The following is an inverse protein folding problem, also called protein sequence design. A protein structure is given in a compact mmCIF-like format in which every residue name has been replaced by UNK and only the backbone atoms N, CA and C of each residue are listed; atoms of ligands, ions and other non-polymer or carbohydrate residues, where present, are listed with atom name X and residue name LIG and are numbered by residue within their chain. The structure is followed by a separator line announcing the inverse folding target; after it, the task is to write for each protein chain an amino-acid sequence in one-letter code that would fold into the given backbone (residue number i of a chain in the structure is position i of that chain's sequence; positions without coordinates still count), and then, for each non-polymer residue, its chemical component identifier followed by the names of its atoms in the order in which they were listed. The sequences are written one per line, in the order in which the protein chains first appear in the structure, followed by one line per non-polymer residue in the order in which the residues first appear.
data_IF_889527054339
#
_entry.id   IF_889527054339
#
_cell.length_a   1.000
_cell.length_b   1.000
_cell.length_c   1.000
_cell.angle_alpha   90.00
_cell.angle_beta   90.00
_cell.angle_gamma   90.00
#
_symmetry.space_group_name_H-M   'P 1'
#
loop_
_entity.id
_entity.type
_entity.pdbx_description
1 polymer ?
#
# COMPACT_ATOMS: atom_id res chain seq x y z
N UNK A 1 1.40 14.41 -20.01
CA UNK A 1 1.48 14.02 -18.81
C UNK A 1 1.92 14.51 -17.93
N UNK A 2 1.27 14.95 -16.71
CA UNK A 2 1.36 16.27 -15.69
C UNK A 2 1.96 14.89 -14.76
N UNK A 3 3.40 15.15 -14.81
CA UNK A 3 4.63 13.87 -14.28
C UNK A 3 4.08 14.80 -12.99
N UNK A 4 4.16 13.81 -11.92
CA UNK A 4 3.99 14.43 -10.04
C UNK A 4 5.79 14.70 -9.99
N UNK A 5 6.08 14.97 -10.44
CA UNK A 5 7.55 15.11 -10.55
C UNK A 5 8.41 13.70 -10.52
N UNK A 6 8.20 12.84 -11.29
CA UNK A 6 8.24 11.40 -11.21
C UNK A 6 9.60 10.89 -11.50
N UNK A 7 9.35 11.78 -13.31
CA UNK A 7 10.21 11.95 -14.25
C UNK A 7 11.23 12.75 -14.71
N UNK A 8 12.47 12.82 -14.85
CA UNK A 8 13.26 13.70 -15.70
C UNK A 8 13.68 12.91 -16.80
N UNK A 9 13.79 13.85 -18.00
CA UNK A 9 14.55 13.48 -19.29
C UNK A 9 16.24 13.05 -18.93
N UNK A 10 16.32 12.00 -19.73
CA UNK A 10 17.95 12.30 -19.41
C UNK A 10 18.52 11.13 -20.39
N UNK A 11 19.93 11.68 -20.89
CA UNK A 11 20.49 10.95 -21.44
C UNK A 11 21.41 9.84 -21.17
N UNK A 12 21.46 8.26 -21.74
CA UNK A 12 21.65 6.92 -21.07
C UNK A 12 23.32 7.64 -20.81
N UNK A 13 23.77 7.04 -19.81
CA UNK A 13 25.46 6.79 -20.03
C UNK A 13 25.93 5.63 -20.65
N UNK A 14 27.16 6.30 -21.19
CA UNK A 14 27.79 4.65 -21.74
C UNK A 14 28.04 3.62 -20.33
N UNK A 15 27.72 2.58 -20.85
CA UNK A 15 27.71 1.26 -20.28
C UNK A 15 26.50 1.07 -19.47
N UNK A 16 25.37 1.94 -19.10
CA UNK A 16 24.24 1.93 -17.95
C UNK A 16 23.14 1.32 -18.95
N UNK A 17 22.43 0.50 -18.85
CA UNK A 17 21.41 -0.17 -19.28
C UNK A 17 20.30 0.70 -18.54
N UNK A 18 18.99 0.80 -19.41
CA UNK A 18 18.12 1.19 -18.89
C UNK A 18 16.87 0.25 -18.60
N UNK A 19 16.33 0.23 -17.59
CA UNK A 19 15.31 -0.59 -16.78
C UNK A 19 13.87 -0.55 -17.98
N UNK A 20 13.68 -1.63 -18.20
CA UNK A 20 12.15 -1.70 -19.39
C UNK A 20 11.14 -1.08 -18.13
N UNK A 21 10.30 -0.48 -19.13
CA UNK A 21 8.94 -0.29 -18.32
C UNK A 21 7.55 -0.92 -19.20
N UNK A 22 6.62 -1.17 -18.35
CA UNK A 22 5.63 -1.72 -19.46
C UNK A 22 4.17 -1.04 -18.22
N UNK A 23 3.11 -0.82 -19.07
CA UNK A 23 1.70 -0.16 -18.95
C UNK A 23 0.91 -1.84 -18.31
N UNK A 24 0.09 -1.51 -17.16
CA UNK A 24 -0.24 -2.69 -16.18
C UNK A 24 -1.70 -1.97 -16.67
N UNK A 25 -2.74 -2.88 -17.03
CA UNK A 25 -3.59 -2.12 -16.80
C UNK A 25 -5.09 -2.84 -16.24
N UNK A 26 -5.99 -2.94 -15.00
CA UNK A 26 -6.42 -3.29 -14.51
C UNK A 26 -8.42 -2.54 -14.75
N UNK A 27 -9.00 -3.23 -15.44
CA UNK A 27 -10.59 -3.21 -15.49
C UNK A 27 -11.19 -3.20 -14.16
N UNK A 28 -11.91 -2.30 -12.93
CA UNK A 28 -12.53 -2.38 -12.10
C UNK A 28 -13.95 -2.34 -12.40
N UNK A 29 -14.15 -3.17 -11.56
CA UNK A 29 -16.07 -3.78 -11.87
C UNK A 29 -17.18 -3.68 -10.69
N UNK A 30 -17.83 -2.84 -10.29
CA UNK A 30 -18.69 -3.14 -9.12
C UNK A 30 -19.60 -4.43 -8.49
N UNK A 31 -20.21 -4.87 -7.23
CA UNK A 31 -20.59 -5.95 -6.88
C UNK A 31 -21.70 -6.62 -8.30
N UNK A 32 -22.57 -5.21 -9.18
CA UNK A 32 -23.14 -5.71 -9.95
C UNK A 32 -22.39 -5.75 -11.54
N UNK A 33 -20.97 -6.11 -11.43
CA UNK A 33 -20.08 -6.34 -12.37
C UNK A 33 -20.35 -5.64 -13.39
N UNK A 34 -21.16 -4.03 -13.33
CA UNK A 34 -20.48 -3.44 -14.46
C UNK A 34 -19.00 -2.28 -14.23
N UNK A 35 -18.94 -1.74 -14.90
CA UNK A 35 -17.47 -1.14 -15.20
C UNK A 35 -17.88 0.17 -14.44
N UNK A 36 -16.80 -0.13 -13.14
CA UNK A 36 -16.73 1.75 -12.78
C UNK A 36 -15.13 2.33 -13.26
N UNK A 37 -14.32 2.13 -13.02
CA UNK A 37 -13.31 2.12 -13.73
C UNK A 37 -12.22 1.65 -14.35
N UNK A 38 -11.55 2.38 -15.30
CA UNK A 38 -10.48 1.87 -15.68
C UNK A 38 -9.37 2.25 -15.50
N UNK A 39 -8.13 1.32 -14.50
CA UNK A 39 -7.00 1.46 -14.42
C UNK A 39 -6.17 1.41 -15.01
N UNK A 40 -4.71 1.87 -15.59
CA UNK A 40 -3.63 1.91 -16.06
C UNK A 40 -2.40 2.51 -14.70
N UNK A 41 -1.45 1.59 -14.84
CA UNK A 41 -0.12 2.13 -14.37
C UNK A 41 1.18 1.51 -15.13
N UNK A 42 1.97 2.36 -15.02
CA UNK A 42 3.34 2.20 -15.41
C UNK A 42 3.88 1.74 -14.38
N UNK A 43 4.82 0.56 -14.64
CA UNK A 43 5.21 -0.29 -13.83
C UNK A 43 7.06 -0.84 -14.45
N UNK A 44 7.68 -0.81 -13.63
CA UNK A 44 9.36 -0.77 -14.01
C UNK A 44 9.43 -2.64 -14.04
N UNK A 45 10.42 -2.79 -15.03
CA UNK A 45 10.56 -4.11 -14.94
C UNK A 45 11.83 -4.67 -14.36
N UNK A 46 11.63 -4.28 -12.71
CA UNK A 46 12.14 -4.51 -11.79
C UNK A 46 12.84 -6.16 -11.72
N UNK A 47 12.79 -6.75 -12.12
CA UNK A 47 13.32 -8.26 -12.12
C UNK A 47 14.38 -8.31 -12.34
N UNK A 48 14.60 -7.29 -13.47
CA UNK A 48 16.50 -7.09 -14.75
C UNK A 48 17.04 -6.22 -13.52
N UNK A 49 16.63 -5.53 -12.37
CA UNK A 49 17.77 -4.80 -11.42
C UNK A 49 18.45 -5.40 -10.96
N UNK A 50 19.97 -5.32 -11.14
CA UNK A 50 20.99 -5.58 -10.52
C UNK A 50 21.46 -5.08 -9.43
N UNK A 51 21.50 -5.54 -8.16
CA UNK A 51 22.08 -5.27 -6.70
C UNK A 51 23.47 -4.33 -6.61
N UNK A 52 24.00 -3.44 -6.40
CA UNK A 52 25.27 -2.47 -6.62
C UNK A 52 25.38 -1.31 -7.27
N UNK A 53 24.24 -1.68 -8.11
CA UNK A 53 23.81 -0.55 -9.09
C UNK A 53 22.10 0.09 -9.46
N UNK A 54 21.41 -0.75 -9.21
CA UNK A 54 20.57 -0.10 -9.02
C UNK A 54 19.28 -0.11 -8.18
N UNK A 55 19.76 -1.27 -7.05
CA UNK A 55 19.17 -0.99 -5.61
C UNK A 55 20.78 -0.95 -4.99
N UNK A 56 20.61 -1.21 -3.81
CA UNK A 56 21.61 -1.32 -2.17
C UNK A 56 20.77 -2.06 -1.52
N UNK A 57 19.42 -1.91 -0.99
CA UNK A 57 18.55 -2.59 -0.15
C UNK A 57 16.93 -1.94 -0.01
N UNK A 58 16.25 -3.54 -0.37
CA UNK A 58 14.75 -3.55 -0.38
C UNK A 58 14.06 -3.84 0.80
N UNK A 59 14.19 -3.83 2.19
CA UNK A 59 13.91 -4.35 2.90
C UNK A 59 12.67 -3.15 3.59
N UNK A 60 11.64 -3.87 3.48
CA UNK A 60 10.21 -3.21 3.77
C UNK A 60 9.42 -3.83 5.30
N UNK A 61 9.01 -3.49 5.87
CA UNK A 61 8.07 -4.36 7.31
C UNK A 61 6.76 -4.68 6.31
N UNK A 62 6.43 -6.37 7.08
CA UNK A 62 5.39 -6.87 6.70
C UNK A 62 4.79 -6.37 8.24
N UNK A 63 2.83 -6.20 8.25
CA UNK A 63 2.53 -6.25 9.52
C UNK A 63 2.03 -7.79 9.71
N UNK A 64 2.59 -8.17 11.07
CA UNK A 64 2.23 -9.43 11.66
C UNK A 64 0.75 -9.66 11.81
N UNK A 65 0.20 -10.69 11.48
CA UNK A 65 -1.05 -11.12 11.93
C UNK A 65 -1.60 -10.73 13.19
N UNK A 66 -0.60 -11.66 14.16
CA UNK A 66 -0.77 -11.05 15.64
C UNK A 66 -1.04 -9.57 16.08
N UNK A 67 0.07 -9.21 15.49
CA UNK A 67 -0.26 -7.72 15.76
C UNK A 67 -1.80 -7.09 15.37
N UNK A 68 -2.08 -7.89 13.87
CA UNK A 68 -3.81 -7.14 13.31
C UNK A 68 -4.84 -7.76 13.98
N UNK A 69 -4.48 -9.25 14.64
CA UNK A 69 -5.59 -9.69 15.58
C UNK A 69 -5.86 -8.63 16.75
N UNK A 70 -4.61 -8.42 17.49
CA UNK A 70 -4.62 -7.76 18.87
C UNK A 70 -5.17 -6.36 18.86
N UNK A 71 -4.73 -5.72 17.42
CA UNK A 71 -5.41 -4.25 17.21
C UNK A 71 -7.15 -4.84 17.19
N UNK A 72 -7.48 -5.37 16.61
CA UNK A 72 -9.23 -6.11 16.31
C UNK A 72 -9.68 -6.00 17.77
N UNK A 73 -9.17 -6.96 18.23
CA UNK A 73 -9.49 -7.31 19.77
C UNK A 73 -9.52 -6.26 20.94
N UNK A 74 -8.57 -5.51 20.58
CA UNK A 74 -8.02 -4.29 21.29
C UNK A 74 -9.59 -3.40 21.22
N UNK A 75 -9.68 -2.98 19.87
CA UNK A 75 -10.65 -1.99 19.26
C UNK A 75 -11.65 -2.69 19.89
N UNK A 76 -12.55 -3.88 19.89
CA UNK A 76 -13.83 -4.45 19.97
C UNK A 76 -13.70 -4.34 21.53
N UNK A 77 -12.98 -5.22 21.92
CA UNK A 77 -13.39 -4.72 23.74
C UNK A 77 -13.31 -3.62 23.96
N UNK A 78 -13.08 -2.65 23.62
CA UNK A 78 -13.16 -1.05 24.08
C UNK A 78 -14.25 -0.18 22.86
N UNK A 79 -14.89 -1.15 22.38
CA UNK A 79 -15.92 -0.01 21.28
C UNK A 79 -15.15 0.99 21.00
N UNK A 80 -13.88 1.05 19.74
CA UNK A 80 -13.25 1.42 19.58
C UNK A 80 -13.84 1.45 17.71
N UNK A 81 -14.05 2.83 17.18
CA UNK A 81 -13.78 2.51 15.71
C UNK A 81 -12.42 2.09 14.98
N UNK A 82 -12.73 1.26 14.18
CA UNK A 82 -11.58 0.87 13.12
C UNK A 82 -12.01 0.90 11.97
N UNK A 83 -11.15 1.95 11.46
CA UNK A 83 -11.41 2.64 9.86
C UNK A 83 -9.73 2.08 9.17
N UNK A 84 -9.88 1.70 7.51
CA UNK A 84 -9.39 1.46 6.92
C UNK A 84 -8.98 2.45 5.76
N UNK A 85 -8.10 3.03 5.61
CA UNK A 85 -7.18 4.09 4.99
C UNK A 85 -6.27 3.69 3.57
N UNK A 86 -6.86 3.73 2.24
CA UNK A 86 -5.89 2.97 1.39
C UNK A 86 -5.28 4.42 0.36
N UNK A 87 -3.67 4.75 0.82
CA UNK A 87 -2.88 5.57 0.13
C UNK A 87 -3.06 5.25 -1.56
N UNK A 88 -3.96 6.08 -2.31
CA UNK A 88 -3.73 6.29 -3.23
C UNK A 88 -2.45 6.03 -4.16
N UNK A 89 -2.03 5.29 -5.16
CA UNK A 89 -0.59 5.05 -5.67
C UNK A 89 0.67 5.61 -4.65
N UNK A 90 0.55 4.94 -3.00
CA UNK A 90 1.36 5.25 -1.84
C UNK A 90 3.53 5.49 -2.87
N UNK A 91 3.72 4.38 -3.81
CA UNK A 91 5.20 4.40 -3.98
C UNK A 91 5.23 5.57 -4.60
N UNK A 92 4.66 6.21 -5.14
CA UNK A 92 4.97 7.59 -6.11
C UNK A 92 5.22 8.84 -5.10
N UNK A 93 4.91 8.61 -3.90
CA UNK A 93 5.33 9.42 -2.74
C UNK A 93 6.78 9.64 -2.24
N UNK A 94 7.59 8.55 -2.34
CA UNK A 94 9.21 8.38 -2.24
C UNK A 94 9.75 8.72 -3.31
N UNK A 95 10.80 9.57 -2.39
CA UNK A 95 11.87 9.83 -3.03
C UNK A 95 12.66 9.39 -3.26
N UNK A 96 13.50 8.94 -4.62
CA UNK A 96 14.61 7.62 -5.06
C UNK A 96 15.96 8.10 -4.37
N UNK A 97 16.73 7.96 -3.79
CA UNK A 97 18.28 7.95 -3.48
C UNK A 97 18.77 7.20 -4.80
N UNK A 98 18.56 6.33 -5.24
CA UNK A 98 19.50 5.57 -6.20
C UNK A 98 19.27 6.17 -7.48
N UNK A 99 19.92 6.19 -8.21
CA UNK A 99 19.78 6.59 -9.66
C UNK A 99 19.69 5.56 -10.37
N UNK A 100 18.21 4.84 -11.05
CA UNK A 100 17.45 3.98 -11.79
C UNK A 100 17.12 5.05 -13.26
N UNK A 101 17.64 4.44 -14.30
CA UNK A 101 17.24 5.31 -15.40
C UNK A 101 16.49 3.86 -15.79
N UNK A 102 14.37 4.34 -16.55
CA UNK A 102 14.27 3.85 -17.29
C UNK A 102 14.18 3.82 -19.10
N UNK A 103 13.43 2.85 -19.64
CA UNK A 103 12.76 3.14 -21.14
C UNK A 103 12.13 4.43 -21.05
N UNK A 104 11.82 5.10 -21.86
CA UNK A 104 11.08 5.70 -22.61
C UNK A 104 9.61 5.00 -22.39
N UNK A 105 8.56 5.49 -21.69
CA UNK A 105 7.24 4.66 -21.82
C UNK A 105 6.52 4.58 -23.17
N UNK A 106 6.21 3.25 -23.43
CA UNK A 106 5.39 3.44 -24.97
C UNK A 106 4.20 3.84 -24.69
N UNK A 107 4.25 5.14 -25.29
CA UNK A 107 2.78 5.86 -25.96
C UNK A 107 3.18 7.31 -25.20
N UNK A 108 4.57 7.57 -24.68
CA UNK A 108 5.13 8.83 -24.36
C UNK A 108 5.51 9.66 -25.69
N UNK A 109 5.42 10.64 -25.24
CA UNK A 109 6.15 11.83 -26.71
C UNK A 109 7.41 11.61 -26.84
N UNK A 110 8.15 11.72 -27.68
CA UNK A 110 9.61 11.53 -27.52
C UNK A 110 9.90 12.28 -28.46
N UNK A 111 11.13 13.17 -27.62
CA UNK A 111 11.67 14.16 -28.41
C UNK A 111 13.07 13.86 -28.61
N UNK A 112 13.70 14.53 -29.60
CA UNK A 112 15.11 13.75 -30.07
C UNK A 112 16.09 14.24 -29.28
N UNK A 113 16.04 14.74 -28.14
CA UNK A 113 16.89 15.27 -26.70
C UNK A 113 17.31 14.21 -25.70
N UNK A 114 16.62 13.04 -26.04
CA UNK A 114 16.51 11.90 -24.63
C UNK A 114 16.08 10.53 -24.73
N UNK A 115 16.92 9.93 -24.63
CA UNK A 115 16.56 7.95 -25.27
C UNK A 115 16.58 7.41 -23.89
N UNK A 116 16.19 7.83 -22.48
CA UNK A 116 15.58 7.39 -21.03
C UNK A 116 15.04 8.82 -20.42
N UNK A 117 14.47 8.29 -19.52
CA UNK A 117 13.82 8.79 -18.50
C UNK A 117 14.82 8.88 -16.58
N UNK A 118 14.89 9.44 -16.30
CA UNK A 118 15.90 9.30 -14.80
C UNK A 118 14.36 9.20 -13.72
N UNK A 119 13.87 8.18 -12.91
CA UNK A 119 13.26 7.92 -11.89
C UNK A 119 13.84 8.94 -10.34
N UNK A 120 13.16 10.00 -10.77
CA UNK A 120 13.10 10.91 -9.02
C UNK A 120 12.26 10.58 -8.19
N UNK A 121 10.82 9.53 -8.16
CA UNK A 121 10.33 8.50 -7.40
C UNK A 121 10.32 7.03 -7.72
N UNK A 122 9.80 6.49 -6.74
CA UNK A 122 10.22 5.18 -6.19
C UNK A 122 8.03 4.90 -7.77
N UNK A 123 8.58 4.05 -8.72
CA UNK A 123 7.63 3.46 -9.41
C UNK A 123 7.24 1.95 -9.25
N UNK A 124 6.06 1.53 -8.89
CA UNK A 124 5.57 -0.06 -9.06
C UNK A 124 7.01 -1.14 -9.66
N UNK A 125 6.83 -1.78 -9.31
CA UNK A 125 7.55 -3.05 -10.05
C UNK A 125 9.19 -2.71 -9.71
N UNK A 126 10.14 -1.60 -9.26
CA UNK A 126 11.36 -1.53 -8.73
C UNK A 126 11.24 -3.13 -7.59
N UNK A 127 12.82 -2.96 -7.36
CA UNK A 127 12.47 -4.12 -6.44
C UNK A 127 12.81 -3.10 -4.60
N UNK A 128 13.11 -1.54 -4.55
CA UNK A 128 13.22 -0.50 -3.41
C UNK A 128 11.97 -0.27 -3.24
N UNK A 129 11.01 0.14 -4.00
CA UNK A 129 9.33 0.68 -3.81
C UNK A 129 9.00 0.69 -2.50
N UNK A 130 8.68 -0.80 -2.06
CA UNK A 130 8.27 -0.72 -0.86
C UNK A 130 8.65 -0.15 0.11
N UNK A 131 10.35 -0.12 0.07
CA UNK A 131 11.16 0.42 0.94
C UNK A 131 11.10 2.01 1.08
N UNK A 132 11.28 2.21 -0.26
CA UNK A 132 11.30 4.01 0.05
C UNK A 132 9.26 4.28 0.21
N UNK A 133 8.88 3.66 0.20
CA UNK A 133 7.46 4.50 0.34
C UNK A 133 6.88 4.06 2.37
N UNK A 134 7.77 3.19 2.71
CA UNK A 134 7.96 2.71 4.15
C UNK A 134 8.72 3.82 4.72
N UNK A 135 9.86 4.05 4.29
CA UNK A 135 10.43 5.09 4.78
C UNK A 135 10.23 6.54 4.59
N UNK A 136 9.04 7.02 3.83
CA UNK A 136 8.68 8.14 3.74
C UNK A 136 7.39 8.24 4.15
N UNK A 137 6.81 6.94 4.50
CA UNK A 137 5.74 7.54 5.84
C UNK A 137 6.07 6.84 7.10
N UNK A 138 7.32 6.65 7.01
CA UNK A 138 7.42 6.63 8.79
C UNK A 138 7.93 8.00 9.16
N UNK A 139 8.83 8.43 8.38
CA UNK A 139 9.30 9.66 8.68
C UNK A 139 7.99 10.74 8.98
N UNK A 140 7.27 10.84 8.15
CA UNK A 140 5.91 12.16 8.04
C UNK A 140 5.38 11.39 9.13
N UNK A 141 4.86 10.17 9.30
CA UNK A 141 4.18 9.58 10.73
C UNK A 141 4.60 10.27 12.04
N UNK A 142 6.41 10.11 12.19
CA UNK A 142 6.53 10.47 13.51
C UNK A 142 6.99 11.62 13.29
N UNK A 143 6.74 12.50 12.26
CA UNK A 143 7.09 14.19 12.46
C UNK A 143 5.02 14.51 13.19
N UNK A 144 4.70 14.17 13.00
CA UNK A 144 2.81 14.37 13.38
C UNK A 144 3.07 13.65 14.80
N UNK A 145 4.01 12.96 15.18
CA UNK A 145 4.22 12.62 17.45
C UNK A 145 3.62 11.01 17.15
N UNK A 146 3.84 10.65 16.23
CA UNK A 146 3.68 8.71 16.44
C UNK A 146 5.20 8.57 17.32
N UNK A 147 5.12 7.42 17.45
CA UNK A 147 6.61 6.55 18.19
C UNK A 147 5.92 5.00 17.47
N UNK A 148 6.74 4.76 16.76
CA UNK A 148 7.07 3.13 16.28
C UNK A 148 6.85 2.28 17.33
N UNK A 149 6.17 0.86 17.26
CA UNK A 149 6.24 -0.28 17.64
C UNK A 149 7.64 -1.12 18.08
N UNK A 150 7.67 -1.49 19.16
CA UNK A 150 9.60 -1.85 19.43
C UNK A 150 9.28 -3.50 18.91
N UNK A 151 8.04 -4.13 19.05
CA UNK A 151 7.07 -5.14 18.48
C UNK A 151 6.55 -5.64 17.35
N UNK A 152 6.42 -4.46 16.66
CA UNK A 152 6.03 -4.86 15.09
C UNK A 152 6.38 -3.26 14.50
N UNK A 153 7.10 -3.56 13.36
CA UNK A 153 7.65 -2.13 12.34
C UNK A 153 6.85 -1.33 12.12
N UNK A 154 5.73 -1.87 11.30
CA UNK A 154 4.46 -1.43 10.96
C UNK A 154 3.54 -1.07 11.93
N UNK A 155 3.07 -0.90 13.53
CA UNK A 155 2.77 0.25 14.17
C UNK A 155 3.10 0.92 14.79
N UNK A 156 2.55 2.15 14.89
CA UNK A 156 2.23 3.24 15.05
C UNK A 156 1.76 3.63 16.09
N UNK A 157 2.28 4.50 17.06
CA UNK A 157 1.53 4.71 18.75
C UNK A 157 1.70 6.16 18.89
N UNK A 158 -0.07 6.86 19.04
CA UNK A 158 0.03 8.30 19.53
C UNK A 158 -0.42 8.22 20.50
N UNK A 159 0.19 9.06 22.03
CA UNK A 159 -0.74 9.17 23.40
C UNK A 159 -0.64 10.47 23.19
N UNK A 160 -1.90 11.40 23.72
CA UNK A 160 -2.26 12.67 23.87
C UNK A 160 -3.03 12.63 25.03
N UNK A 161 -2.84 13.45 26.43
CA UNK A 161 -3.17 13.30 27.62
C UNK A 161 -4.14 11.80 28.07
N UNK A 162 -3.76 10.81 27.91
CA UNK A 162 -4.38 9.56 28.01
C UNK A 162 -4.95 9.21 27.14
N UNK A 163 -5.32 9.46 26.11
CA UNK A 163 -6.03 9.13 25.01
C UNK A 163 -4.96 8.54 23.98
N UNK A 164 -5.35 7.45 23.05
CA UNK A 164 -4.05 7.24 22.38
C UNK A 164 -5.69 6.75 20.54
N UNK A 165 -4.25 6.51 19.71
CA UNK A 165 -4.54 6.73 18.39
C UNK A 165 -3.37 5.55 18.03
N UNK A 166 -4.05 4.60 17.36
CA UNK A 166 -2.99 3.42 17.17
C UNK A 166 -3.11 2.95 15.39
N UNK A 167 -1.71 3.24 14.90
CA UNK A 167 -1.86 3.27 13.05
C UNK A 167 -1.07 1.54 12.92
N UNK A 168 -1.84 0.91 12.11
CA UNK A 168 -1.04 -0.27 11.48
C UNK A 168 -1.04 -0.37 9.87
N UNK A 169 0.24 -0.30 9.66
CA UNK A 169 0.56 0.27 8.39
C UNK A 169 0.87 -0.99 7.27
N UNK A 170 0.02 -1.78 6.23
CA UNK A 170 0.54 -2.97 5.39
C UNK A 170 0.25 -2.10 4.11
N UNK A 171 1.60 -2.29 3.78
CA UNK A 171 2.00 -1.46 2.45
C UNK A 171 1.24 0.00 2.00
N UNK A 172 -0.17 -0.08 0.92
CA UNK A 172 -0.73 0.98 0.86
C UNK A 172 -1.72 1.12 1.90
N UNK A 173 -2.16 0.06 2.79
CA UNK A 173 -3.48 0.37 3.71
C UNK A 173 -3.22 0.40 4.81
N UNK A 174 -3.66 1.84 5.60
CA UNK A 174 -3.60 1.89 7.12
C UNK A 174 -4.64 1.78 7.67
N UNK A 175 -4.58 1.00 8.61
CA UNK A 175 -5.60 1.00 9.58
C UNK A 175 -5.53 1.53 10.81
N UNK A 176 -6.69 2.69 11.17
CA UNK A 176 -6.56 3.74 12.04
C UNK A 176 -8.01 2.90 13.34
N UNK A 177 -7.35 3.30 14.60
CA UNK A 177 -7.83 2.95 15.94
C UNK A 177 -7.87 3.89 16.96
N UNK A 178 -8.65 4.15 18.31
CA UNK A 178 -7.97 4.71 18.82
C UNK A 178 -9.52 4.98 20.08
N UNK A 179 -8.90 5.61 21.28
CA UNK A 179 -10.09 6.04 22.07
C UNK A 179 -11.02 7.51 22.20
N UNK A 180 -9.65 8.14 20.94
CA UNK A 180 -10.82 9.49 20.77
C UNK A 180 -10.97 9.66 19.51
N UNK A 181 -12.51 9.75 19.11
CA UNK A 181 -12.65 9.73 17.40
C UNK A 181 -12.14 11.21 17.26
N UNK A 182 -11.90 12.66 17.83
CA UNK A 182 -11.60 13.62 17.97
C UNK A 182 -9.76 13.58 17.42
N UNK A 183 -8.83 12.87 18.31
CA UNK A 183 -7.81 12.23 17.79
C UNK A 183 -7.74 11.72 16.26
N UNK A 184 -8.37 10.88 16.13
CA UNK A 184 -8.74 9.89 14.42
C UNK A 184 -9.08 10.95 13.55
N UNK A 185 -10.20 12.11 13.98
CA UNK A 185 -10.30 12.85 12.72
C UNK A 185 -9.09 13.54 12.33
N UNK A 186 -8.88 14.37 13.17
CA UNK A 186 -7.24 15.13 13.07
C UNK A 186 -6.43 14.17 12.96
N UNK A 187 -5.58 12.77 13.37
CA UNK A 187 -4.89 12.42 12.12
C UNK A 187 -4.95 11.61 10.72
N UNK A 188 -6.34 11.51 10.70
CA UNK A 188 -6.77 11.63 9.34
C UNK A 188 -6.53 12.71 8.44
N UNK A 189 -7.04 13.61 9.05
CA UNK A 189 -6.84 14.77 8.31
C UNK A 189 -5.51 15.46 8.16
N UNK A 190 -4.19 15.04 9.34
CA UNK A 190 -3.22 15.00 8.72
C UNK A 190 -2.38 14.03 7.42
N UNK A 191 -2.66 13.20 7.91
CA UNK A 191 -2.52 11.87 6.56
C UNK A 191 -3.30 12.30 5.45
N UNK A 192 -3.90 13.08 5.04
CA UNK A 192 -4.94 13.38 3.86
C UNK A 192 -4.39 14.40 3.85
N UNK A 193 -3.75 15.45 4.30
CA UNK A 193 -2.70 16.69 4.14
C UNK A 193 -1.51 15.99 3.24
N UNK A 194 -0.72 15.29 3.22
CA UNK A 194 0.13 14.82 2.85
C UNK A 194 -0.11 13.76 2.05
N UNK A 195 -0.98 12.90 1.86
CA UNK A 195 -1.21 11.88 0.84
C UNK A 195 -2.65 11.81 0.41
N UNK A 196 -3.10 11.43 -1.19
CA UNK A 196 -4.33 11.02 -1.31
C UNK A 196 -4.61 9.91 -1.10
N UNK A 197 -5.86 10.16 -0.48
CA UNK A 197 -6.22 8.95 0.58
C UNK A 197 -7.54 8.76 0.34
N UNK A 198 -8.05 7.59 -0.07
CA UNK A 198 -9.41 7.27 -0.09
C UNK A 198 -9.46 6.36 1.55
N UNK A 199 -11.40 6.07 2.08
CA UNK A 199 -11.73 5.70 2.82
C UNK A 199 -12.41 4.55 2.10
N UNK A 200 -12.32 3.06 2.76
CA UNK A 200 -12.71 2.02 2.80
C UNK A 200 -13.63 1.14 3.03
N UNK A 201 -14.28 1.81 4.11
CA UNK A 201 -15.24 1.77 5.12
C UNK A 201 -14.75 0.56 5.82
N UNK A 202 -15.87 -0.33 6.37
CA UNK A 202 -15.44 -0.70 7.65
C UNK A 202 -16.11 -2.06 7.86
N UNK A 203 -16.18 -3.18 7.04
CA UNK A 203 -16.75 -4.76 6.61
C UNK A 203 -15.26 -5.12 6.60
N UNK A 204 -13.88 -4.72 5.69
CA UNK A 204 -13.03 -5.22 5.51
C UNK A 204 -11.60 -4.93 5.90
N UNK A 205 -10.83 -5.48 6.40
CA UNK A 205 -9.89 -5.51 7.16
C UNK A 205 -8.95 -6.25 6.65
N UNK A 206 -7.71 -5.42 5.80
CA UNK A 206 -7.19 -6.12 4.73
C UNK A 206 -7.05 -7.40 3.71
N UNK A 207 -8.51 -7.45 3.31
CA UNK A 207 -9.29 -8.73 2.50
C UNK A 207 -9.49 -9.71 3.50
N UNK A 208 -9.79 -9.10 5.03
CA UNK A 208 -10.14 -9.66 6.09
C UNK A 208 -11.56 -9.74 6.35
N UNK A 209 -12.85 -10.52 6.32
CA UNK A 209 -14.19 -9.68 6.70
C UNK A 209 -13.91 -10.19 7.87
N UNK A 210 -14.76 -9.11 8.70
CA UNK A 210 -14.87 -9.05 10.37
C UNK A 210 -16.07 -8.65 10.83
N UNK A 211 -16.56 -9.86 10.87
CA UNK A 211 -18.11 -10.22 11.36
C UNK A 211 -18.23 -10.70 12.89
N UNK A 212 -19.36 -9.31 13.77
CA UNK A 212 -20.04 -9.52 14.33
C UNK A 212 -20.67 -10.37 15.27
N UNK A 213 -20.48 -11.46 15.80
CA UNK A 213 -21.45 -12.46 16.28
C UNK A 213 -22.70 -11.67 17.66
N UNK A 214 -23.21 -12.32 17.61
CA UNK A 214 -24.43 -11.87 19.00
C UNK A 214 -23.92 -12.39 20.01
N UNK A 215 -22.96 -13.13 20.46
CA UNK A 215 -22.16 -13.61 21.57
C UNK A 215 -21.26 -12.53 21.74
N UNK A 216 -21.32 -11.52 20.87
CA UNK A 216 -20.12 -10.64 21.32
C UNK A 216 -18.58 -11.02 20.89
N UNK A 217 -18.27 -11.92 20.30
CA UNK A 217 -17.16 -12.87 19.62
C UNK A 217 -17.13 -11.88 18.46
N UNK A 218 -15.74 -12.08 17.63
CA UNK A 218 -15.86 -11.97 16.50
C UNK A 218 -15.32 -12.83 15.35
N UNK A 219 -15.39 -12.86 14.24
CA UNK A 219 -15.23 -13.84 13.45
C UNK A 219 -14.38 -13.28 12.18
N UNK A 220 -13.41 -13.69 12.12
CA UNK A 220 -12.20 -13.17 10.99
C UNK A 220 -12.19 -14.34 9.86
N UNK A 221 -12.96 -13.72 8.55
CA UNK A 221 -13.20 -14.66 7.46
C UNK A 221 -12.82 -14.28 6.46
N UNK A 222 -12.34 -15.52 5.28
CA UNK A 222 -11.60 -14.64 3.99
C UNK A 222 -12.76 -15.78 2.91
N UNK A 223 -14.13 -15.68 3.42
CA UNK A 223 -14.86 -16.95 2.82
C UNK A 223 -14.52 -16.25 1.00
N UNK A 224 -14.98 -15.51 1.03
CA UNK A 224 -15.78 -14.37 -0.14
C UNK A 224 -14.29 -14.83 -0.73
N UNK A 225 -12.97 -14.70 -0.34
CA UNK A 225 -11.13 -14.76 -1.57
C UNK A 225 -11.39 -16.12 -1.90
N UNK A 226 -11.68 -17.44 -1.12
CA UNK A 226 -11.77 -18.64 -1.47
C UNK A 226 -12.78 -18.76 -2.57
N UNK A 227 -14.05 -18.10 -1.97
CA UNK A 227 -15.01 -18.50 -3.06
C UNK A 227 -14.89 -17.67 -4.60
N UNK A 228 -14.09 -16.42 -4.57
CA UNK A 228 -13.88 -15.87 -5.78
C UNK A 228 -12.43 -16.59 -6.40
N UNK A 229 -11.77 -17.62 -5.83
CA UNK A 229 -10.81 -18.50 -6.58
C UNK A 229 -11.34 -19.49 -6.74
N UNK A 230 -12.50 -19.96 -6.37
CA UNK A 230 -13.01 -21.38 -6.56
C UNK A 230 -13.87 -21.08 -7.91
N UNK A 231 -14.40 -19.58 -7.97
CA UNK A 231 -15.38 -19.22 -9.58
C UNK A 231 -14.03 -19.28 -10.55
N UNK A 232 -12.76 -18.25 -10.28
CA UNK A 232 -11.95 -18.23 -11.20
C UNK A 232 -11.26 -19.68 -11.77
N UNK A 233 -11.50 -20.40 -11.29
CA UNK A 233 -10.72 -21.87 -11.67
C UNK A 233 -12.11 -23.11 -11.49
N UNK A 234 -13.10 -22.17 -11.75
CA UNK A 234 -14.18 -23.40 -12.02
C UNK A 234 -14.02 -24.53 -11.08
N UNK A 235 -14.10 -24.33 -9.66
CA UNK A 235 -14.45 -25.14 -8.54
C UNK A 235 -14.78 -25.29 -7.74
N UNK A 236 -16.62 -24.57 -7.83
CA UNK A 236 -17.38 -24.22 -6.82
C UNK A 236 -17.73 -25.15 -6.25
N UNK A 237 -17.96 -26.03 -7.15
CA UNK A 237 -18.38 -27.74 -7.14
C UNK A 237 -17.62 -28.83 -6.58
N UNK A 238 -16.18 -28.59 -6.42
CA UNK A 238 -15.27 -29.43 -6.02
C UNK A 238 -15.65 -29.76 -4.32
N UNK A 239 -15.34 -30.99 -3.93
CA UNK A 239 -15.59 -31.50 -2.77
C UNK A 239 -14.59 -31.12 -1.26
N UNK A 240 -15.27 -30.90 -0.75
CA UNK A 240 -14.06 -29.85 0.47
C UNK A 240 -13.51 -31.13 0.81
N UNK A 241 -12.39 -30.58 0.94
CA UNK A 241 -11.18 -31.12 1.85
C UNK A 241 -11.80 -31.10 3.45
N UNK A 242 -11.77 -32.81 4.01
CA UNK A 242 -11.67 -32.07 5.21
C UNK A 242 -10.58 -32.03 6.30
N UNK A 243 -11.15 -30.48 6.85
CA UNK A 243 -10.15 -29.22 8.23
C UNK A 243 -9.69 -30.51 9.60
N UNK A 244 -8.41 -30.55 9.67
CA UNK A 244 -8.01 -31.24 10.40
C UNK A 244 -7.88 -30.89 11.44
#
# INVERSE_FOLDING_TARGET
MRLRGIFRSAKLMHNKCAVGTKWVSKIKRNEGRSIYKYKARLVAKGFVQKYGIDYTETFSPVVKYVTLRMIIAIAKYFGWTIDQLDVVTAFLYGLMKEKVFCSVPEGAERDDGFDCVDLSKAIYGLKQASRVWDETFDAYVRSIGFRVSSYDPCLYIKVIDGECVLLLVCVDDVLVTGSSADLIAEVKRQLKSRFEITDSGKCYILGIEVVDNADGSVTLSQARYINDILERFGMQDCKPAAST
#
